data_IF_566960485570
#
_entry.id   IF_566960485570
#
_cell.length_a   1.000
_cell.length_b   1.000
_cell.length_c   1.000
_cell.angle_alpha   90.00
_cell.angle_beta   90.00
_cell.angle_gamma   90.00
#
_symmetry.space_group_name_H-M   'P 1'
#
loop_
_entity.id
_entity.type
_entity.pdbx_description
1 polymer ?
#
# COMPACT_ATOMS: atom_id res chain seq x y z
N UNK A 1 -13.00 -21.38 -62.67
CA UNK A 1 -11.38 -20.96 -61.10
C UNK A 1 -11.32 -20.05 -60.85
N UNK A 2 -11.98 -18.70 -60.98
CA UNK A 2 -11.59 -17.68 -60.25
C UNK A 2 -12.41 -17.42 -58.92
N UNK A 3 -13.60 -17.83 -58.81
CA UNK A 3 -14.00 -17.52 -57.33
C UNK A 3 -13.64 -18.10 -56.32
N UNK A 4 -13.28 -19.06 -56.40
CA UNK A 4 -12.06 -19.84 -55.41
C UNK A 4 -10.79 -19.04 -54.83
N UNK A 5 -9.99 -18.53 -55.86
CA UNK A 5 -9.19 -17.75 -55.74
C UNK A 5 -9.21 -16.31 -54.58
N UNK A 6 -10.58 -15.50 -54.94
CA UNK A 6 -10.33 -14.79 -53.79
C UNK A 6 -11.10 -15.08 -52.85
N UNK A 7 -11.62 -16.32 -52.37
CA UNK A 7 -11.84 -16.45 -50.98
C UNK A 7 -10.67 -16.88 -50.17
N UNK A 8 -9.78 -17.76 -50.67
CA UNK A 8 -8.66 -17.61 -49.89
C UNK A 8 -7.51 -16.76 -49.65
N UNK A 9 -7.60 -15.49 -50.71
CA UNK A 9 -7.44 -14.45 -49.87
C UNK A 9 -7.73 -13.73 -48.92
N UNK A 10 -9.14 -13.77 -48.85
CA UNK A 10 -9.80 -13.31 -47.99
C UNK A 10 -9.43 -13.99 -46.42
N UNK A 11 -9.59 -15.30 -46.52
CA UNK A 11 -8.94 -15.99 -45.53
C UNK A 11 -7.11 -15.94 -44.50
N UNK A 12 -6.61 -15.96 -45.74
CA UNK A 12 -5.09 -15.10 -45.34
C UNK A 12 -4.69 -13.88 -44.33
N UNK A 13 -5.70 -12.74 -45.26
CA UNK A 13 -5.94 -11.64 -44.35
C UNK A 13 -6.35 -11.45 -42.78
N UNK A 14 -7.22 -12.30 -42.43
CA UNK A 14 -7.86 -12.37 -41.79
C UNK A 14 -7.16 -13.10 -40.63
N UNK A 15 -6.16 -13.85 -40.88
CA UNK A 15 -5.19 -14.62 -40.48
C UNK A 15 -4.02 -13.48 -39.82
N UNK A 16 -3.80 -12.67 -40.74
CA UNK A 16 -2.92 -12.03 -40.43
C UNK A 16 -3.19 -10.44 -39.44
N UNK A 17 -4.61 -10.29 -39.61
CA UNK A 17 -4.82 -9.44 -38.12
C UNK A 17 -5.39 -9.81 -36.91
N UNK A 18 -4.44 -11.28 -36.66
CA UNK A 18 -4.45 -11.07 -34.79
C UNK A 18 -3.23 -10.71 -34.69
N UNK A 19 -3.57 -9.10 -34.66
CA UNK A 19 -2.62 -8.16 -34.06
C UNK A 19 -2.71 -8.63 -32.97
N UNK A 20 -1.11 -8.60 -32.14
CA UNK A 20 -0.39 -8.76 -30.60
C UNK A 20 -1.17 -7.53 -30.00
N UNK A 21 -2.48 -7.88 -29.34
CA UNK A 21 -2.51 -6.88 -28.00
C UNK A 21 -1.05 -7.26 -27.48
N UNK A 22 -0.37 -6.47 -27.10
CA UNK A 22 0.43 -6.20 -26.10
C UNK A 22 -0.35 -5.60 -24.95
N UNK A 23 -0.82 -6.42 -24.30
CA UNK A 23 -0.87 -5.56 -22.86
C UNK A 23 0.45 -5.15 -22.54
N UNK A 24 0.24 -3.63 -22.18
CA UNK A 24 0.99 -3.03 -20.76
C UNK A 24 1.21 -2.99 -19.96
N UNK A 25 1.89 -4.18 -19.52
CA UNK A 25 2.07 -4.35 -17.81
C UNK A 25 2.32 -3.37 -17.19
N UNK A 26 1.47 -2.65 -16.75
CA UNK A 26 1.86 -1.12 -16.15
C UNK A 26 2.73 -1.50 -14.88
N UNK A 27 3.88 -1.27 -15.13
CA UNK A 27 5.14 -1.37 -13.64
C UNK A 27 4.86 -0.53 -12.65
N UNK A 28 4.44 -0.96 -11.81
CA UNK A 28 3.90 -0.42 -10.26
C UNK A 28 4.85 0.64 -10.22
N UNK A 29 4.90 1.87 -10.15
CA UNK A 29 5.57 3.06 -9.12
C UNK A 29 5.76 3.14 -7.83
N UNK A 30 5.21 2.01 -6.98
CA UNK A 30 5.38 1.68 -5.58
C UNK A 30 6.42 1.39 -5.33
N UNK A 31 7.22 2.17 -4.13
CA UNK A 31 8.65 1.89 -3.54
C UNK A 31 8.43 0.98 -2.20
N UNK A 32 9.29 -0.10 -1.80
CA UNK A 32 9.54 -0.25 -0.83
C UNK A 32 11.24 0.36 -0.21
N UNK A 33 10.73 0.08 1.12
CA UNK A 33 11.87 0.51 1.68
C UNK A 33 11.59 -0.36 3.30
N UNK A 34 12.82 -0.84 3.93
CA UNK A 34 13.34 -1.44 4.85
C UNK A 34 14.08 -1.16 5.60
N UNK A 35 13.93 -0.40 6.52
CA UNK A 35 14.99 0.19 7.98
C UNK A 35 15.66 1.84 6.94
N UNK A 36 14.45 2.38 6.26
CA UNK A 36 14.48 3.45 5.40
C UNK A 36 16.14 2.88 4.13
N UNK A 37 16.40 1.96 3.98
CA UNK A 37 16.69 0.91 2.52
C UNK A 37 15.42 0.54 1.80
N UNK A 38 15.84 1.46 0.10
CA UNK A 38 15.23 0.94 -0.59
C UNK A 38 15.11 -0.39 -1.02
N UNK A 39 14.23 -1.40 -1.71
CA UNK A 39 14.51 -2.25 -1.57
C UNK A 39 14.29 -1.92 -3.93
N UNK A 40 14.99 -2.93 -4.13
CA UNK A 40 15.10 -2.98 -5.71
C UNK A 40 14.42 -4.66 -5.83
N UNK A 41 13.90 -4.24 -6.92
CA UNK A 41 12.91 -5.56 -7.42
C UNK A 41 12.57 -6.33 -8.87
N UNK A 42 12.85 -7.29 -8.97
CA UNK A 42 13.29 -7.57 -10.57
C UNK A 42 11.68 -7.86 -10.91
N UNK A 43 10.72 -8.19 -9.93
CA UNK A 43 9.13 -7.87 -10.50
C UNK A 43 9.04 -6.71 -9.04
N UNK A 44 8.68 -5.87 -9.90
CA UNK A 44 7.79 -5.07 -9.19
C UNK A 44 6.46 -5.06 -8.08
N UNK A 45 6.33 -4.52 -7.23
CA UNK A 45 5.19 -4.59 -6.70
C UNK A 45 3.85 -4.61 -7.59
N UNK A 46 2.71 -4.99 -7.00
CA UNK A 46 1.58 -4.87 -7.82
C UNK A 46 0.48 -4.47 -7.11
N UNK A 47 -0.62 -3.91 -7.13
CA UNK A 47 -1.97 -3.27 -6.74
C UNK A 47 -2.53 -4.25 -7.10
N UNK A 48 -3.32 -5.21 -5.92
CA UNK A 48 -4.50 -5.75 -6.67
C UNK A 48 -5.54 -5.75 -4.89
N UNK A 49 -6.76 -5.73 -5.56
CA UNK A 49 -7.98 -5.06 -4.67
C UNK A 49 -7.84 -4.14 -3.63
N UNK A 50 -6.83 -2.97 -3.94
CA UNK A 50 -6.43 -2.41 -3.37
C UNK A 50 -5.42 -2.50 -1.77
N UNK A 51 -4.66 -3.78 -1.90
CA UNK A 51 -3.51 -4.20 -1.62
C UNK A 51 -2.09 -4.34 -2.29
N UNK A 52 -1.25 -3.95 -1.67
CA UNK A 52 0.62 -3.52 -2.19
C UNK A 52 0.52 -5.29 -1.97
N UNK A 53 0.93 -5.90 -3.35
CA UNK A 53 1.26 -7.25 -3.43
C UNK A 53 3.12 -7.12 -3.70
N UNK A 54 4.27 -7.62 -2.54
CA UNK A 54 5.19 -7.43 -3.21
C UNK A 54 5.90 -9.42 -3.46
N UNK A 55 6.87 -9.32 -3.91
CA UNK A 55 7.48 -10.64 -4.38
C UNK A 55 8.22 -10.91 -3.21
N UNK A 56 7.65 -12.14 -2.41
CA UNK A 56 7.75 -12.68 -1.07
C UNK A 56 9.16 -12.98 -0.88
N UNK A 57 9.75 -13.74 -1.65
CA UNK A 57 11.34 -14.30 -1.35
C UNK A 57 12.29 -12.71 -1.46
N UNK A 58 11.92 -11.35 -1.78
CA UNK A 58 12.83 -10.35 -1.27
C UNK A 58 11.76 -9.89 0.10
N UNK A 59 11.33 -9.96 0.13
CA UNK A 59 11.12 -9.26 2.02
C UNK A 59 11.27 -9.98 2.86
N UNK A 60 11.11 -11.36 2.79
CA UNK A 60 11.88 -12.52 3.72
C UNK A 60 13.49 -11.80 3.85
N UNK A 61 13.69 -12.53 3.03
CA UNK A 61 15.11 -12.30 2.61
C UNK A 61 15.75 -11.00 3.95
N UNK A 62 15.41 -10.09 3.45
CA UNK A 62 15.85 -8.92 3.20
C UNK A 62 15.12 -7.85 5.10
N UNK A 63 14.40 -8.90 5.32
CA UNK A 63 13.66 -8.97 7.19
C UNK A 63 14.85 -10.47 7.67
N UNK A 64 15.50 -10.96 7.27
CA UNK A 64 16.53 -11.85 7.69
C UNK A 64 15.87 -13.47 7.56
N UNK A 65 14.94 -13.62 6.97
CA UNK A 65 14.62 -15.21 7.24
C UNK A 65 14.87 -15.65 5.82
N UNK A 66 15.23 -16.99 6.04
CA UNK A 66 14.83 -18.26 5.37
C UNK A 66 13.62 -18.47 4.10
N UNK A 67 13.72 -18.86 2.96
CA UNK A 67 12.98 -19.35 2.29
C UNK A 67 12.78 -20.44 1.16
N UNK A 68 12.19 -21.45 1.76
CA UNK A 68 12.22 -22.99 1.02
C UNK A 68 10.71 -22.94 0.57
N UNK A 69 11.03 -23.36 -0.58
CA UNK A 69 9.82 -23.65 -1.47
C UNK A 69 9.87 -25.45 -2.00
N UNK A 70 8.49 -25.66 -1.90
CA UNK A 70 8.22 -27.65 -2.27
C UNK A 70 7.00 -27.40 -3.17
N UNK A 71 7.87 -27.57 -4.07
CA UNK A 71 6.89 -27.60 -5.42
C UNK A 71 5.74 -28.72 -5.87
N UNK A 72 5.96 -29.60 -4.91
CA UNK A 72 5.36 -30.86 -5.02
C UNK A 72 3.71 -30.37 -4.51
N UNK A 73 3.66 -29.85 -3.60
CA UNK A 73 2.85 -28.89 -2.74
C UNK A 73 2.62 -27.19 -2.84
N UNK A 74 3.24 -26.92 -4.07
CA UNK A 74 3.57 -25.15 -4.44
C UNK A 74 3.26 -24.27 -2.95
N UNK A 75 4.34 -25.13 -1.75
CA UNK A 75 3.96 -24.49 -0.79
C UNK A 75 5.31 -23.34 -0.17
N UNK A 76 5.14 -22.28 0.52
CA UNK A 76 6.48 -21.83 0.46
C UNK A 76 6.46 -21.38 1.92
N UNK A 77 7.76 -21.87 2.68
CA UNK A 77 7.75 -21.79 3.98
C UNK A 77 9.57 -20.60 4.37
N UNK A 78 8.90 -19.42 4.83
CA UNK A 78 9.90 -18.91 5.75
C UNK A 78 9.84 -19.03 6.71
N UNK A 79 11.15 -19.15 7.22
CA UNK A 79 11.63 -19.31 8.77
C UNK A 79 12.74 -17.96 9.03
N UNK A 80 12.49 -17.49 10.35
CA UNK A 80 13.10 -16.63 10.90
C UNK A 80 13.25 -16.28 12.44
N UNK A 81 14.50 -17.05 13.15
CA UNK A 81 14.16 -17.57 14.02
C UNK A 81 13.75 -18.52 14.84
N UNK A 82 12.69 -18.19 16.06
CA UNK A 82 11.43 -19.69 16.30
C UNK A 82 10.01 -19.41 14.90
N UNK A 83 9.87 -18.22 14.53
CA UNK A 83 9.20 -18.11 13.78
C UNK A 83 8.89 -18.54 12.08
N UNK A 84 8.25 -19.46 12.08
CA UNK A 84 7.94 -20.18 10.76
C UNK A 84 6.08 -19.76 9.94
N UNK A 85 6.27 -19.55 8.88
CA UNK A 85 5.33 -18.66 7.84
C UNK A 85 5.26 -19.71 7.16
N UNK A 86 3.98 -20.42 6.41
CA UNK A 86 3.59 -21.26 5.51
C UNK A 86 2.71 -20.67 4.64
N UNK A 87 2.92 -20.94 3.19
CA UNK A 87 1.59 -20.31 2.25
C UNK A 87 1.69 -21.10 1.46
N UNK A 88 0.40 -21.23 0.61
CA UNK A 88 0.25 -21.89 -0.76
C UNK A 88 0.09 -21.20 -1.46
N UNK A 89 0.72 -21.39 -3.18
CA UNK A 89 0.25 -20.75 -4.23
C UNK A 89 -1.47 -20.92 -4.32
N UNK A 90 -1.80 -19.83 -4.28
CA UNK A 90 -3.26 -19.70 -4.65
C UNK A 90 -4.21 -19.82 -3.71
N UNK A 91 -3.65 -20.00 -2.37
CA UNK A 91 -4.38 -20.37 -1.12
C UNK A 91 -4.52 -18.91 -0.72
N UNK A 92 -6.06 -18.92 -0.02
CA UNK A 92 -5.81 -17.56 0.68
C UNK A 92 -6.19 -17.49 2.04
N UNK A 93 -5.53 -18.67 2.78
CA UNK A 93 -4.92 -19.04 4.47
C UNK A 93 -3.35 -19.53 4.22
N UNK A 94 -2.63 -18.69 4.86
CA UNK A 94 -1.51 -18.98 5.56
C UNK A 94 -1.32 -19.42 7.43
N UNK A 95 -0.19 -20.07 7.46
CA UNK A 95 -0.16 -20.33 8.68
C UNK A 95 1.15 -19.60 9.55
N UNK A 96 0.94 -19.17 10.31
CA UNK A 96 2.20 -17.97 10.99
C UNK A 96 2.38 -19.25 12.97
N UNK A 97 3.16 -19.79 12.72
CA UNK A 97 3.53 -20.57 13.81
C UNK A 97 2.40 -21.67 14.10
N UNK A 98 1.82 -22.46 13.16
CA UNK A 98 0.88 -23.12 12.87
C UNK A 98 -0.74 -22.50 13.49
N UNK A 99 -1.04 -21.45 13.44
CA UNK A 99 -2.04 -20.63 13.28
C UNK A 99 -2.36 -20.20 11.82
N UNK A 100 -3.80 -20.38 11.20
CA UNK A 100 -4.38 -20.10 10.82
C UNK A 100 -4.80 -18.23 10.18
N UNK A 101 -4.17 -18.03 9.15
CA UNK A 101 -4.31 -16.21 9.05
C UNK A 101 -5.05 -16.52 7.63
N UNK A 102 -6.30 -15.73 7.61
CA UNK A 102 -7.01 -15.49 6.71
C UNK A 102 -6.14 -14.55 5.50
N UNK A 103 -5.73 -14.18 4.19
CA UNK A 103 -5.11 -13.64 3.78
C UNK A 103 -6.59 -13.08 2.27
N UNK A 104 -6.24 -11.44 2.85
CA UNK A 104 -7.36 -10.71 1.92
C UNK A 104 -7.87 -11.17 0.18
N UNK A 105 -6.12 -10.94 -0.01
CA UNK A 105 -5.47 -11.43 -1.07
C UNK A 105 -4.43 -12.74 -1.36
N UNK A 106 -4.86 -13.95 -2.08
CA UNK A 106 -4.31 -15.17 -2.02
C UNK A 106 -2.92 -14.65 -2.30
N UNK A 107 -1.85 -15.72 -1.74
CA UNK A 107 -0.33 -15.42 -2.49
C UNK A 107 -0.32 -15.52 -4.16
N UNK A 108 -0.39 -14.90 -4.90
CA UNK A 108 -0.22 -15.47 -6.19
C UNK A 108 0.99 -15.15 -6.92
N UNK A 109 1.18 -16.16 -8.56
CA UNK A 109 2.40 -15.75 -9.17
C UNK A 109 1.95 -14.60 -10.29
N UNK A 110 2.84 -13.72 -10.29
CA UNK A 110 3.18 -12.90 -10.86
C UNK A 110 4.85 -12.69 -12.24
N UNK A 111 4.66 -12.94 -13.39
CA UNK A 111 6.06 -13.53 -13.83
C UNK A 111 6.82 -14.35 -13.35
N UNK A 112 6.11 -15.28 -12.26
CA UNK A 112 7.27 -16.66 -12.17
C UNK A 112 7.59 -16.44 -10.52
N UNK A 113 6.87 -14.93 -9.87
CA UNK A 113 7.39 -14.53 -8.74
C UNK A 113 5.83 -14.71 -7.76
N UNK A 114 6.23 -15.39 -6.59
CA UNK A 114 5.17 -15.40 -5.95
C UNK A 114 5.29 -13.67 -5.13
N UNK A 115 3.63 -13.19 -5.41
CA UNK A 115 3.89 -11.71 -4.85
C UNK A 115 2.58 -12.31 -3.85
N UNK A 116 2.56 -11.51 -2.36
CA UNK A 116 1.97 -11.46 -1.10
C UNK A 116 1.49 -10.20 -0.59
N UNK A 117 0.31 -10.30 -0.21
CA UNK A 117 0.28 -8.72 0.62
C UNK A 117 1.74 -8.05 1.80
N UNK A 118 2.15 -7.34 1.24
CA UNK A 118 3.66 -6.65 2.44
C UNK A 118 3.01 -6.67 4.00
N UNK A 119 2.26 -6.16 4.21
CA UNK A 119 1.66 -6.29 5.52
C UNK A 119 1.67 -7.74 6.44
N UNK A 120 0.96 -8.86 5.90
CA UNK A 120 0.85 -9.79 6.22
C UNK A 120 2.79 -10.30 6.75
N UNK A 121 3.48 -10.52 5.16
CA UNK A 121 4.61 -10.79 5.18
C UNK A 121 5.59 -9.89 6.71
N UNK A 122 5.50 -8.63 6.97
CA UNK A 122 6.20 -8.01 7.48
C UNK A 122 6.43 -8.02 8.60
N UNK A 123 4.44 -8.27 9.20
CA UNK A 123 4.05 -8.18 10.72
C UNK A 123 4.10 -9.61 10.90
N UNK A 124 4.32 -10.53 10.39
CA UNK A 124 4.62 -12.39 10.29
C UNK A 124 5.81 -12.26 11.09
N UNK A 125 6.94 -10.85 10.63
CA UNK A 125 8.58 -11.50 11.15
C UNK A 125 8.46 -10.38 11.56
N UNK A 126 7.63 -9.74 12.87
CA UNK A 126 7.99 -8.59 13.96
C UNK A 126 8.30 -7.04 12.70
N UNK A 127 7.94 -7.30 11.93
CA UNK A 127 8.21 -5.55 11.45
C UNK A 127 6.69 -4.75 11.54
N UNK A 128 6.89 -3.80 11.33
CA UNK A 128 5.65 -2.60 11.02
C UNK A 128 5.69 -2.14 9.86
N UNK A 129 4.46 -2.08 9.05
CA UNK A 129 4.03 -1.49 8.32
C UNK A 129 3.42 -0.21 7.78
N UNK A 130 3.79 0.79 7.32
CA UNK A 130 2.85 2.38 7.16
C UNK A 130 3.05 2.19 5.51
N UNK A 131 2.39 3.62 5.00
CA UNK A 131 2.33 3.46 3.71
C UNK A 131 2.45 5.03 3.72
N UNK A 132 3.05 5.83 2.60
CA UNK A 132 3.47 7.15 2.76
C UNK A 132 2.91 7.03 0.75
N UNK A 133 1.56 7.83 1.52
CA UNK A 133 0.64 8.30 -0.46
C UNK A 133 1.17 8.94 -0.98
N UNK A 134 2.52 10.09 -0.64
CA UNK A 134 2.67 11.26 -0.87
C UNK A 134 3.64 10.84 -1.99
N UNK A 135 4.78 9.70 -1.62
CA UNK A 135 5.84 9.10 -2.18
C UNK A 135 5.22 7.62 -2.88
N UNK A 136 4.41 7.02 -2.62
CA UNK A 136 3.89 6.07 -3.01
C UNK A 136 4.95 4.70 -2.67
N UNK A 137 5.51 5.32 -1.54
CA UNK A 137 5.89 4.01 -0.55
C UNK A 137 5.90 2.85 0.43
N UNK A 138 5.77 1.66 0.52
CA UNK A 138 5.63 1.10 1.89
C UNK A 138 7.11 1.11 2.85
N UNK A 139 6.47 1.37 3.78
CA UNK A 139 7.98 1.75 4.94
C UNK A 139 7.88 0.99 5.96
N UNK A 140 8.53 -0.14 5.56
CA UNK A 140 8.70 -2.05 6.56
C UNK A 140 9.89 -1.06 7.70
N UNK A 141 9.28 -1.07 9.04
CA UNK A 141 10.53 -0.89 10.49
C UNK A 141 10.33 -2.47 11.27
N UNK A 142 12.02 -2.55 11.55
CA UNK A 142 12.24 -3.70 12.45
C UNK A 142 12.81 -3.15 13.88
N UNK A 143 12.06 -4.01 14.48
CA UNK A 143 12.95 -3.66 15.88
C UNK A 143 14.16 -3.13 16.93
N UNK A 144 15.15 -2.84 15.90
CA UNK A 144 16.68 -2.32 16.15
C UNK A 144 16.67 -0.72 15.24
N UNK A 145 15.62 -0.26 14.36
CA UNK A 145 15.35 1.11 13.63
C UNK A 145 14.18 1.21 14.14
N UNK A 146 13.14 0.86 15.04
CA UNK A 146 12.55 1.03 15.63
C UNK A 146 13.20 2.39 16.61
N UNK A 147 13.69 3.59 15.79
CA UNK A 147 13.60 4.55 16.95
C UNK A 147 12.38 4.29 17.34
N UNK A 148 12.08 4.18 18.60
CA UNK A 148 11.45 4.25 19.59
C UNK A 148 9.95 5.34 18.72
N UNK A 149 9.02 4.47 18.06
CA UNK A 149 8.31 5.65 17.52
C UNK A 149 7.52 6.94 18.76
N UNK A 150 8.83 8.41 17.85
CA UNK A 150 9.12 9.27 19.15
C UNK A 150 7.39 9.55 19.97
N UNK A 151 7.07 9.21 21.08
CA UNK A 151 6.48 8.46 21.60
C UNK A 151 5.14 9.51 21.03
N UNK A 152 3.94 8.68 20.27
CA UNK A 152 2.91 9.13 19.46
C UNK A 152 1.84 9.43 20.43
N UNK A 153 1.54 10.73 21.13
CA UNK A 153 1.48 10.50 22.95
C UNK A 153 0.26 9.99 22.62
N UNK A 154 0.51 8.52 23.71
CA UNK A 154 -0.87 8.07 23.96
C UNK A 154 -1.32 9.08 24.81
N UNK A 155 -2.66 9.16 24.25
CA UNK A 155 -3.16 9.94 24.87
C UNK A 155 -3.49 10.09 26.47
N UNK A 156 -2.64 10.85 26.82
CA UNK A 156 -2.50 11.98 27.93
C UNK A 156 -4.09 12.44 27.71
N UNK A 157 -5.18 12.19 28.56
CA UNK A 157 -6.57 12.96 28.74
C UNK A 157 -6.30 13.99 28.34
N UNK A 158 -6.65 14.59 27.11
CA UNK A 158 -6.47 15.70 26.47
C UNK A 158 -6.86 16.79 26.95
N UNK A 159 -6.64 17.81 27.71
CA UNK A 159 -7.13 19.17 28.23
C UNK A 159 -8.41 19.57 27.63
N UNK A 160 -9.11 19.43 27.50
CA UNK A 160 -10.79 19.53 27.45
C UNK A 160 -10.68 21.01 26.34
N UNK A 161 -10.41 21.37 25.31
CA UNK A 161 -10.09 22.72 25.02
C UNK A 161 -11.29 22.93 24.47
N UNK A 162 -12.29 22.92 24.21
CA UNK A 162 -13.47 23.81 23.72
C UNK A 162 -13.78 23.49 22.55
N UNK A 163 -13.54 22.07 21.77
CA UNK A 163 -13.95 21.76 20.69
C UNK A 163 -13.75 22.28 19.55
N UNK A 164 -12.50 22.58 19.87
CA UNK A 164 -12.19 23.77 18.34
C UNK A 164 -10.82 23.28 17.75
N UNK A 165 -10.45 23.09 16.97
CA UNK A 165 -8.99 22.65 16.07
C UNK A 165 -8.07 23.74 15.40
N UNK A 166 -6.64 24.29 16.02
CA UNK A 166 -6.22 25.42 14.97
C UNK A 166 -5.88 24.50 13.66
N UNK A 167 -5.87 24.91 12.85
CA UNK A 167 -5.29 24.22 11.73
C UNK A 167 -4.40 24.35 11.56
N UNK A 168 -2.97 25.27 11.78
CA UNK A 168 -1.79 26.38 12.29
C UNK A 168 -1.00 24.92 13.08
N UNK A 169 -1.46 24.96 14.05
CA UNK A 169 -0.76 23.99 15.77
C UNK A 169 -1.13 22.77 15.74
N UNK A 170 -2.28 22.45 15.42
CA UNK A 170 -2.48 21.07 15.52
C UNK A 170 -2.18 20.12 15.03
N UNK A 171 -1.75 18.80 16.03
CA UNK A 171 -1.41 17.91 15.61
C UNK A 171 -1.69 17.07 14.15
N UNK A 172 -0.87 15.69 13.57
CA UNK A 172 -1.80 15.37 12.52
C UNK A 172 -3.06 14.66 13.10
N UNK A 173 -3.21 14.20 14.48
CA UNK A 173 -4.27 13.55 15.05
C UNK A 173 -5.45 14.33 14.83
N UNK A 174 -5.35 15.63 15.65
CA UNK A 174 -6.10 16.18 15.59
C UNK A 174 -6.97 17.22 14.46
N UNK A 175 -6.05 17.54 13.63
CA UNK A 175 -6.60 17.06 12.14
C UNK A 175 -7.29 16.13 11.67
N UNK A 176 -7.28 15.06 12.06
CA UNK A 176 -8.18 14.20 11.87
C UNK A 176 -9.55 13.94 12.35
N UNK A 177 -10.08 14.93 13.28
CA UNK A 177 -11.32 14.64 13.71
C UNK A 177 -11.80 15.95 13.14
N UNK A 178 -11.16 16.57 12.04
CA UNK A 178 -12.24 17.72 11.32
C UNK A 178 -12.39 17.06 9.83
N UNK A 179 -13.61 16.66 9.57
CA UNK A 179 -14.52 16.55 8.54
C UNK A 179 -13.89 15.88 7.50
N UNK A 180 -13.65 15.10 6.56
CA UNK A 180 -13.52 15.07 5.56
C UNK A 180 -11.63 15.51 5.37
N UNK A 181 -10.89 15.83 6.87
CA UNK A 181 -9.00 15.91 6.62
C UNK A 181 -8.75 14.21 6.94
N UNK A 182 -8.35 13.43 6.31
CA UNK A 182 -7.85 12.42 6.66
C UNK A 182 -6.37 12.39 6.86
N UNK A 183 -5.98 11.29 6.43
CA UNK A 183 -4.34 11.21 7.37
C UNK A 183 -3.55 11.92 6.16
N UNK A 184 -3.72 11.93 5.01
CA UNK A 184 -3.18 12.12 3.23
C UNK A 184 -3.71 13.90 3.14
N UNK A 185 -4.64 14.42 3.99
CA UNK A 185 -5.22 15.65 3.71
C UNK A 185 -4.30 16.29 4.76
N UNK A 186 -4.28 15.72 6.27
CA UNK A 186 -3.65 16.26 7.53
C UNK A 186 -2.16 16.55 7.38
N UNK A 187 -1.92 15.64 6.57
CA UNK A 187 -0.09 15.69 5.90
C UNK A 187 -0.14 17.06 5.04
N UNK A 188 -0.59 17.58 4.17
CA UNK A 188 -0.68 18.33 3.38
C UNK A 188 -1.22 19.77 3.76
N UNK A 189 -1.53 20.02 4.95
CA UNK A 189 -2.30 20.89 6.28
C UNK A 189 -1.29 21.25 6.54
N UNK A 190 -0.43 20.69 7.24
CA UNK A 190 1.03 20.90 8.11
C UNK A 190 2.01 21.56 6.98
N UNK A 191 1.85 21.09 5.66
CA UNK A 191 2.77 21.21 4.49
C UNK A 191 2.86 22.22 4.42
N UNK A 192 1.52 23.31 4.21
CA UNK A 192 0.57 24.05 3.63
C UNK A 192 0.58 25.20 4.75
N UNK A 193 1.10 25.13 6.10
CA UNK A 193 0.61 26.05 7.27
C UNK A 193 2.16 27.11 6.42
N UNK A 194 1.52 28.50 7.18
CA UNK A 194 0.20 29.24 7.91
C UNK A 194 -0.85 29.11 6.55
N UNK A 195 -2.04 29.10 7.71
CA UNK A 195 -3.39 29.68 6.52
C UNK A 195 -3.92 30.40 7.02
N UNK A 196 -4.23 31.33 6.47
CA UNK A 196 -4.76 32.77 7.01
C UNK A 196 -6.19 33.01 7.11
N UNK A 197 -7.10 31.56 6.44
CA UNK A 197 -8.46 31.23 6.25
C UNK A 197 -9.06 29.86 6.64
N UNK A 198 -9.78 29.92 6.70
CA UNK A 198 -10.64 28.22 6.77
C UNK A 198 -10.47 27.89 5.32
N UNK A 199 -10.97 29.19 4.38
CA UNK A 199 -11.22 28.86 3.09
C UNK A 199 -10.32 28.30 1.95
N UNK A 200 -8.74 28.64 2.85
CA UNK A 200 -7.23 28.54 2.37
C UNK A 200 -7.35 27.39 2.20
N UNK A 201 -8.33 26.40 2.85
CA UNK A 201 -8.06 24.99 2.55
C UNK A 201 -8.70 24.21 1.22
N UNK A 202 -9.03 24.96 0.22
CA UNK A 202 -8.89 24.34 -0.55
C UNK A 202 -7.85 24.34 -1.31
N UNK A 203 -6.48 24.86 -1.28
CA UNK A 203 -5.21 23.82 -1.53
C UNK A 203 -4.40 22.65 -1.11
N UNK A 204 -5.70 22.29 -0.40
CA UNK A 204 -5.71 20.67 -0.58
C UNK A 204 -6.16 20.32 -1.56
N UNK A 205 -5.22 19.18 -1.95
CA UNK A 205 -5.79 18.57 -2.67
C UNK A 205 -7.08 17.36 -2.29
N UNK A 206 -8.07 17.68 -2.81
CA UNK A 206 -9.24 17.05 -2.75
C UNK A 206 -10.64 17.59 -1.40
N UNK A 207 -10.09 18.92 -1.26
CA UNK A 207 -10.86 19.77 -0.48
C UNK A 207 -11.32 21.19 -1.22
N UNK A 208 -12.19 20.29 -2.05
CA UNK A 208 -13.35 21.16 -3.11
C UNK A 208 -14.25 22.24 -2.20
N UNK A 209 -14.85 22.42 -2.80
CA UNK A 209 -15.98 23.38 -2.02
C UNK A 209 -17.34 23.04 -1.20
N UNK A 210 -17.74 21.93 -2.08
CA UNK A 210 -18.47 21.21 -1.44
C UNK A 210 -17.99 20.60 0.26
N UNK A 211 -16.88 19.93 0.25
CA UNK A 211 -15.75 19.57 0.94
C UNK A 211 -15.39 20.87 2.68
N UNK A 212 -15.32 21.89 1.86
CA UNK A 212 -15.19 22.84 2.36
C UNK A 212 -15.98 23.40 3.45
N UNK A 213 -17.14 23.80 2.95
CA UNK A 213 -18.27 23.62 3.37
C UNK A 213 -18.98 23.42 4.62
N UNK A 214 -18.41 21.82 4.34
CA UNK A 214 -18.79 20.77 5.06
C UNK A 214 -18.47 21.10 6.69
N UNK A 215 -16.74 21.36 6.23
CA UNK A 215 -15.52 21.39 7.49
C UNK A 215 -15.87 22.79 7.99
N UNK A 216 -16.73 23.82 7.34
CA UNK A 216 -17.23 24.94 7.89
C UNK A 216 -18.00 24.88 8.75
N UNK A 217 -19.43 24.27 8.39
CA UNK A 217 -20.65 23.81 8.93
C UNK A 217 -19.70 23.15 10.50
N UNK A 218 -19.28 22.12 10.12
CA UNK A 218 -18.47 21.27 11.64
C UNK A 218 -18.52 22.66 12.93
N UNK A 219 -18.24 23.53 12.39
CA UNK A 219 -17.33 24.73 13.58
C UNK A 219 -15.91 24.12 13.92
N UNK A 220 -15.85 22.93 14.21
CA UNK A 220 -14.48 22.64 14.47
C UNK A 220 -12.82 22.91 14.07
N UNK A 221 -13.04 23.76 12.96
CA UNK A 221 -11.71 24.02 12.51
C UNK A 221 -11.70 25.76 12.78
N UNK A 222 -10.24 26.33 13.28
CA UNK A 222 -10.20 27.65 13.32
C UNK A 222 -8.87 28.03 13.10
N UNK A 223 -8.24 29.40 12.63
CA UNK A 223 -6.95 30.17 12.46
C UNK A 223 -7.37 31.20 13.10
N UNK A 224 -6.27 31.76 13.91
CA UNK A 224 -5.68 32.62 15.02
C UNK A 224 -5.48 33.99 14.07
#
# INVERSE_FOLDING_TARGET
MKKSKKLILLVVTILLLSLAMTTSVFASDIKVTINNTYLNFEQPPVVEKGRTLVPLRAIFEALGAKVDWEDSTRTITGTKDSTVVRLQLGNSTATVNGTNITLQVPATSVNGRTVVPTRFIAESLGANVDWDGTTRTVIITTGENIKEPTPQPTPEPAPIYLGRININTASLQELQEIIHINEVRSKQLVELRPFTSINDLTKISGIADVRLKDIIEQGKAYVD
#
